data_IF_159309054897
#
_entry.id   IF_159309054897
#
_cell.length_a   1.000
_cell.length_b   1.000
_cell.length_c   1.000
_cell.angle_alpha   90.00
_cell.angle_beta   90.00
_cell.angle_gamma   90.00
#
_symmetry.space_group_name_H-M   'P 1'
#
loop_
_entity.id
_entity.type
_entity.pdbx_description
1 polymer ?
#
# COMPACT_ATOMS: atom_id res chain seq x y z
N UNK A 1 -61.08 0.79 31.32
CA UNK A 1 -61.72 2.34 30.70
C UNK A 1 -60.53 2.86 30.59
N UNK A 2 -59.11 3.03 30.47
CA UNK A 2 -57.89 4.01 29.90
C UNK A 2 -58.01 3.75 28.36
N UNK A 3 -57.93 2.34 27.79
CA UNK A 3 -58.00 2.26 26.60
C UNK A 3 -59.10 2.93 25.86
N UNK A 4 -60.33 3.01 25.83
CA UNK A 4 -61.36 3.43 25.35
C UNK A 4 -61.42 4.93 25.47
N UNK A 5 -61.14 5.76 26.30
CA UNK A 5 -60.68 7.21 26.39
C UNK A 5 -59.42 7.66 25.08
N UNK A 6 -58.35 6.81 25.20
CA UNK A 6 -57.07 6.70 24.16
C UNK A 6 -58.24 6.90 22.89
N UNK A 7 -59.01 5.82 22.23
CA UNK A 7 -59.78 5.88 21.01
C UNK A 7 -60.28 6.97 21.07
N UNK A 8 -61.14 7.26 22.17
CA UNK A 8 -61.89 8.94 21.90
C UNK A 8 -61.06 9.79 21.24
N UNK A 9 -60.39 10.28 21.92
CA UNK A 9 -59.12 11.02 21.73
C UNK A 9 -58.48 11.24 20.11
N UNK A 10 -58.23 10.04 19.46
CA UNK A 10 -58.11 9.32 18.31
C UNK A 10 -59.17 9.76 17.62
N UNK A 11 -60.39 9.54 17.37
CA UNK A 11 -61.02 10.31 16.75
C UNK A 11 -60.84 11.52 16.39
N UNK A 12 -60.25 12.61 16.80
CA UNK A 12 -60.30 13.60 16.76
C UNK A 12 -59.01 14.12 15.66
N UNK A 13 -59.74 14.97 14.64
CA UNK A 13 -59.06 14.74 13.34
C UNK A 13 -57.54 15.58 13.81
N UNK A 14 -57.50 16.29 14.26
CA UNK A 14 -56.32 17.10 14.85
C UNK A 14 -55.55 16.46 15.05
N UNK A 15 -55.75 15.89 16.32
CA UNK A 15 -54.92 14.35 17.07
C UNK A 15 -54.25 13.47 16.52
N UNK A 16 -55.06 12.85 15.45
CA UNK A 16 -55.33 11.99 14.33
C UNK A 16 -53.92 12.45 13.45
N UNK A 17 -53.72 13.14 12.90
CA UNK A 17 -53.20 14.41 12.04
C UNK A 17 -51.75 14.98 12.77
N UNK A 18 -50.96 14.99 13.91
CA UNK A 18 -50.31 15.12 14.77
C UNK A 18 -49.74 13.64 15.38
N UNK A 19 -50.62 12.76 15.38
CA UNK A 19 -49.72 11.30 15.23
C UNK A 19 -49.13 10.80 13.95
N UNK A 20 -50.36 10.60 13.06
CA UNK A 20 -49.34 10.61 11.76
C UNK A 20 -48.11 10.87 11.31
N UNK A 21 -47.95 12.36 11.65
CA UNK A 21 -46.62 12.99 11.68
C UNK A 21 -45.36 12.49 12.33
N UNK A 22 -45.88 12.46 13.45
CA UNK A 22 -44.64 12.07 14.70
C UNK A 22 -44.05 10.49 14.46
N UNK A 23 -45.36 9.59 13.82
CA UNK A 23 -44.88 8.00 14.10
C UNK A 23 -44.01 8.11 12.32
N UNK A 24 -44.29 8.88 10.95
CA UNK A 24 -43.62 9.10 10.28
C UNK A 24 -42.37 9.39 10.13
N UNK A 25 -41.71 10.74 11.09
CA UNK A 25 -40.52 11.17 11.88
C UNK A 25 -39.87 9.63 12.45
N UNK A 26 -40.79 9.10 13.31
CA UNK A 26 -39.98 7.96 13.81
C UNK A 26 -39.57 6.89 12.96
N UNK A 27 -40.47 6.28 12.18
CA UNK A 27 -40.12 5.39 11.26
C UNK A 27 -39.56 5.75 10.23
N UNK A 28 -39.05 7.01 9.81
CA UNK A 28 -37.86 7.72 9.13
C UNK A 28 -36.23 7.81 9.78
N UNK A 29 -36.60 7.73 11.34
CA UNK A 29 -35.22 7.81 11.77
C UNK A 29 -34.45 6.60 12.41
N UNK A 30 -35.94 5.43 12.32
CA UNK A 30 -35.57 4.03 12.74
C UNK A 30 -34.68 3.38 11.56
N UNK A 31 -35.15 4.28 9.91
CA UNK A 31 -34.28 3.98 8.80
C UNK A 31 -32.92 4.23 8.73
N UNK A 32 -32.87 5.24 9.22
CA UNK A 32 -31.51 6.13 9.04
C UNK A 32 -30.96 5.80 10.06
N UNK A 33 -30.87 5.07 10.97
CA UNK A 33 -30.15 4.35 12.09
C UNK A 33 -30.13 3.26 11.83
N UNK A 34 -30.67 2.13 10.83
CA UNK A 34 -30.57 0.97 10.44
C UNK A 34 -29.57 0.98 9.10
N UNK A 35 -29.79 1.82 8.12
CA UNK A 35 -28.75 2.80 7.54
C UNK A 35 -27.60 3.10 7.85
N UNK A 36 -27.42 3.55 8.62
CA UNK A 36 -25.72 3.65 9.11
C UNK A 36 -25.36 2.29 10.05
N UNK A 37 -25.95 2.00 10.71
CA UNK A 37 -25.38 0.63 10.95
C UNK A 37 -24.85 -0.54 10.16
N UNK A 38 -25.76 -0.63 9.10
CA UNK A 38 -25.43 -1.43 8.22
C UNK A 38 -23.90 -0.64 7.15
N UNK A 39 -23.89 0.26 6.94
CA UNK A 39 -22.67 0.86 6.87
C UNK A 39 -21.90 0.87 7.24
N UNK A 40 -21.74 1.34 8.59
CA UNK A 40 -20.52 0.87 9.83
C UNK A 40 -20.04 -0.55 10.16
N UNK A 41 -21.22 -1.95 9.86
CA UNK A 41 -20.96 -3.18 9.92
C UNK A 41 -20.39 -3.52 8.62
N UNK A 42 -20.67 -3.03 7.94
CA UNK A 42 -20.09 -3.62 6.32
C UNK A 42 -18.41 -2.96 6.16
N UNK A 43 -18.17 -1.71 6.66
CA UNK A 43 -16.85 -0.68 6.55
C UNK A 43 -16.10 -1.42 7.71
N UNK A 44 -16.46 -1.68 8.99
CA UNK A 44 -15.96 -2.12 10.17
C UNK A 44 -15.79 -3.76 9.32
N UNK A 45 -16.26 -4.80 8.77
CA UNK A 45 -15.91 -5.76 8.17
C UNK A 45 -14.72 -5.71 7.21
N UNK A 46 -14.76 -5.01 6.39
CA UNK A 46 -13.77 -4.80 5.13
C UNK A 46 -12.82 -4.14 6.21
N UNK A 47 -12.68 -3.49 6.93
CA UNK A 47 -11.34 -2.92 7.86
C UNK A 47 -10.53 -4.04 8.48
N UNK A 48 -11.29 -5.17 9.07
CA UNK A 48 -10.95 -5.86 10.10
C UNK A 48 -10.52 -7.54 8.39
N UNK A 49 -11.12 -7.21 7.40
CA UNK A 49 -10.57 -7.91 6.47
C UNK A 49 -9.48 -7.55 6.19
N UNK A 50 -9.34 -6.24 5.73
CA UNK A 50 -7.56 -5.54 5.35
C UNK A 50 -6.90 -5.71 6.27
N UNK A 51 -7.06 -5.52 7.67
CA UNK A 51 -5.77 -5.93 8.66
C UNK A 51 -5.80 -7.65 8.68
N UNK A 52 -6.25 -8.33 8.86
CA UNK A 52 -6.57 -9.80 8.26
C UNK A 52 -5.65 -10.33 7.68
N UNK A 53 -5.94 -9.65 5.92
CA UNK A 53 -5.00 -9.95 5.08
C UNK A 53 -3.68 -9.93 5.26
N UNK A 54 -3.33 -8.36 5.70
CA UNK A 54 -2.10 -7.93 6.16
C UNK A 54 -1.34 -8.87 7.29
N UNK A 55 -2.11 -9.45 8.17
CA UNK A 55 -1.70 -10.13 9.16
C UNK A 55 -1.54 -11.83 8.68
N UNK A 56 -2.33 -12.24 7.71
CA UNK A 56 -2.47 -13.69 7.19
C UNK A 56 -1.51 -14.10 6.05
N UNK A 57 -1.02 -12.98 5.37
CA UNK A 57 0.69 -12.56 5.19
C UNK A 57 1.49 -13.28 5.74
N UNK A 58 1.21 -14.77 5.94
CA UNK A 58 2.68 -15.14 6.71
C UNK A 58 3.76 -14.57 6.38
N UNK A 59 4.83 -14.58 7.39
CA UNK A 59 6.01 -14.01 6.81
C UNK A 59 6.71 -15.37 5.73
N UNK A 60 6.21 -15.03 4.35
CA UNK A 60 7.12 -15.30 3.26
C UNK A 60 8.84 -15.28 4.02
N UNK A 61 9.10 -16.20 3.88
CA UNK A 61 10.39 -16.26 4.06
C UNK A 61 11.27 -15.69 2.72
N UNK A 62 11.26 -14.06 2.84
CA UNK A 62 11.50 -13.32 1.19
C UNK A 62 13.05 -13.88 1.40
N UNK A 63 13.36 -14.33 0.04
CA UNK A 63 15.02 -14.51 -0.16
C UNK A 63 15.70 -12.77 -0.34
N UNK A 64 15.62 -12.34 0.67
CA UNK A 64 16.36 -10.96 1.44
C UNK A 64 17.57 -11.03 0.61
N UNK A 65 18.07 -10.49 -0.60
CA UNK A 65 19.11 -10.10 -1.41
C UNK A 65 19.98 -9.62 -0.38
N UNK A 66 20.75 -10.42 0.18
CA UNK A 66 22.12 -9.81 0.96
C UNK A 66 23.26 -9.31 0.32
N UNK A 67 23.67 -8.44 0.86
CA UNK A 67 24.98 -7.73 0.02
C UNK A 67 26.20 -8.66 0.19
N UNK A 68 26.18 -9.41 0.52
CA UNK A 68 27.04 -10.24 -0.20
C UNK A 68 26.97 -11.16 -1.16
N UNK A 69 25.30 -11.39 -1.12
CA UNK A 69 24.84 -12.11 -2.91
C UNK A 69 24.45 -11.23 -3.91
N UNK A 70 24.54 -10.22 -3.66
CA UNK A 70 24.40 -8.55 -4.51
C UNK A 70 25.77 -9.05 -4.79
N UNK A 71 26.74 -8.63 -3.76
CA UNK A 71 28.47 -8.65 -4.49
C UNK A 71 28.59 -9.58 -5.68
N UNK A 72 28.34 -10.92 -5.04
CA UNK A 72 28.29 -12.33 -6.31
C UNK A 72 27.56 -11.79 -7.72
N UNK A 73 26.39 -11.77 -7.35
CA UNK A 73 25.81 -10.97 -8.88
C UNK A 73 26.64 -9.97 -9.81
N UNK A 74 26.95 -8.64 -9.05
CA UNK A 74 27.49 -7.83 -9.70
C UNK A 74 29.06 -8.20 -10.01
N UNK A 75 30.09 -9.26 -9.36
CA UNK A 75 30.96 -9.47 -9.55
C UNK A 75 30.74 -10.55 -10.71
N UNK A 76 29.93 -11.55 -10.66
CA UNK A 76 29.81 -12.43 -12.05
C UNK A 76 29.35 -11.76 -13.21
N UNK A 77 28.00 -10.98 -13.31
CA UNK A 77 27.79 -10.21 -14.22
C UNK A 77 28.89 -9.03 -14.62
N UNK A 78 29.72 -8.86 -14.06
CA UNK A 78 31.11 -8.21 -14.47
C UNK A 78 32.16 -8.53 -15.23
N UNK A 79 32.27 -9.98 -14.63
CA UNK A 79 33.37 -10.82 -14.90
C UNK A 79 34.15 -10.68 -14.08
N UNK A 80 34.42 -10.27 -12.69
CA UNK A 80 35.54 -9.31 -11.97
C UNK A 80 36.12 -10.94 -11.40
N UNK A 81 37.15 -10.43 -10.80
CA UNK A 81 37.77 -11.40 -8.99
C UNK A 81 36.88 -11.49 -8.55
N UNK A 82 36.23 -12.30 -7.78
CA UNK A 82 35.83 -12.16 -6.36
C UNK A 82 36.62 -12.00 -5.06
N UNK A 83 37.71 -11.85 -5.33
CA UNK A 83 38.75 -12.10 -4.25
C UNK A 83 39.03 -10.47 -3.98
N UNK A 84 39.29 -9.57 -5.22
CA UNK A 84 39.39 -8.01 -5.10
C UNK A 84 38.90 -7.74 -6.80
N UNK A 85 37.21 -7.39 -6.60
CA UNK A 85 36.38 -6.14 -7.09
C UNK A 85 36.62 -4.98 -7.37
N UNK A 86 36.45 -4.69 -8.85
CA UNK A 86 37.06 -3.17 -8.77
C UNK A 86 35.36 -2.73 -8.85
N UNK A 87 34.69 -2.98 -9.20
CA UNK A 87 33.29 -2.69 -8.65
C UNK A 87 32.66 -3.47 -7.23
N UNK A 88 32.44 -2.43 -6.26
CA UNK A 88 31.59 -2.77 -5.13
C UNK A 88 30.22 -1.99 -4.97
N UNK A 89 29.24 -3.56 -4.39
CA UNK A 89 28.21 -3.01 -3.74
C UNK A 89 27.89 -2.02 -2.71
N UNK A 90 27.43 -1.31 -2.55
CA UNK A 90 27.67 -0.23 -1.47
C UNK A 90 26.56 -0.15 -1.03
N UNK A 91 25.66 -0.35 -1.54
CA UNK A 91 24.19 -0.49 -0.93
C UNK A 91 23.03 -1.12 -1.60
N UNK A 92 22.33 -1.66 -0.86
CA UNK A 92 20.91 -2.48 -1.47
C UNK A 92 19.86 -1.26 -0.83
N UNK A 93 18.84 -0.60 -2.18
CA UNK A 93 18.01 0.25 -1.62
C UNK A 93 17.08 -0.26 -1.15
N UNK A 94 16.20 -0.80 -2.06
CA UNK A 94 14.76 -1.93 -1.98
C UNK A 94 15.51 -2.86 -2.62
N UNK A 95 14.65 -4.28 -1.98
CA UNK A 95 14.83 -5.70 -2.08
C UNK A 95 13.34 -6.31 -1.89
N UNK A 96 13.19 -6.41 -3.04
CA UNK A 96 12.01 -7.67 -3.20
C UNK A 96 12.33 -8.23 -4.30
N UNK A 97 11.44 -10.25 -3.87
CA UNK A 97 12.16 -10.94 -4.15
C UNK A 97 12.10 -11.37 -5.83
N UNK A 98 11.94 -10.26 -7.10
CA UNK A 98 11.92 -10.26 -8.28
C UNK A 98 12.90 -8.73 -8.73
N UNK A 99 13.53 -8.19 -7.72
CA UNK A 99 13.36 -6.79 -8.07
C UNK A 99 14.35 -6.71 -6.84
N UNK A 100 15.70 -6.08 -7.32
CA UNK A 100 16.38 -5.51 -5.93
C UNK A 100 17.34 -4.03 -6.69
N UNK A 101 17.06 -3.15 -6.17
CA UNK A 101 17.61 -1.84 -6.43
C UNK A 101 19.10 -1.39 -5.50
N UNK A 102 20.20 -1.88 -6.28
CA UNK A 102 21.30 -1.93 -5.53
C UNK A 102 22.94 -0.23 -6.15
N UNK A 103 23.17 0.29 -5.51
CA UNK A 103 24.32 1.32 -5.94
C UNK A 103 25.72 0.51 -5.90
N UNK A 104 26.44 0.30 -6.62
CA UNK A 104 27.47 -0.01 -6.95
C UNK A 104 28.40 1.18 -7.41
N UNK A 105 29.56 1.10 -6.82
CA UNK A 105 30.75 1.95 -6.83
C UNK A 105 32.22 1.40 -7.36
N UNK A 106 32.87 2.06 -8.76
CA UNK A 106 33.86 1.76 -9.25
C UNK A 106 34.58 3.05 -9.14
N UNK A 107 35.88 3.07 -9.02
CA UNK A 107 36.97 3.97 -8.75
C UNK A 107 36.08 5.19 -8.39
N UNK A 108 35.42 5.36 -7.71
CA UNK A 108 34.86 6.80 -6.96
C UNK A 108 33.49 7.77 -7.65
N UNK A 109 32.95 6.58 -9.12
CA UNK A 109 32.23 6.39 -9.48
C UNK A 109 30.85 5.81 -8.76
N UNK A 110 29.70 6.61 -8.31
CA UNK A 110 28.58 5.58 -8.12
C UNK A 110 27.40 5.42 -9.54
N UNK A 111 27.12 4.26 -9.33
CA UNK A 111 25.88 4.33 -10.14
C UNK A 111 25.08 3.36 -8.99
N UNK A 112 23.35 3.28 -10.11
CA UNK A 112 22.25 2.86 -9.17
C UNK A 112 22.26 1.48 -10.40
N UNK A 113 22.27 0.19 -9.97
CA UNK A 113 21.93 -0.79 -10.69
C UNK A 113 21.23 -1.58 -10.36
N UNK A 114 20.16 -2.68 -11.21
CA UNK A 114 19.03 -3.33 -10.44
C UNK A 114 19.44 -4.69 -10.61
N UNK A 115 19.31 -5.52 -9.94
CA UNK A 115 19.16 -7.14 -9.69
C UNK A 115 17.51 -7.63 -9.84
N UNK A 116 16.97 -7.79 -11.70
CA UNK A 116 15.69 -8.32 -11.76
C UNK A 116 16.17 -9.71 -11.99
N UNK A 117 15.67 -10.76 -11.16
CA UNK A 117 15.60 -12.31 -11.44
C UNK A 117 16.95 -12.80 -11.13
N UNK A 118 17.71 -12.23 -10.64
CA UNK A 118 19.19 -12.76 -10.11
C UNK A 118 20.41 -12.27 -11.05
N UNK A 119 20.05 -11.01 -12.30
CA UNK A 119 20.69 -10.94 -13.55
C UNK A 119 21.01 -9.46 -13.27
N UNK A 120 21.97 -8.77 -13.43
CA UNK A 120 22.46 -7.07 -13.44
C UNK A 120 22.16 -6.96 -14.45
N UNK A 121 21.08 -5.48 -14.26
CA UNK A 121 20.91 -4.25 -15.41
C UNK A 121 21.54 -3.03 -14.81
N UNK A 122 22.41 -2.77 -15.89
CA UNK A 122 22.74 -1.58 -15.77
C UNK A 122 21.96 -0.33 -16.21
N UNK A 123 21.84 0.55 -15.35
CA UNK A 123 20.48 1.43 -15.85
C UNK A 123 21.01 2.87 -16.89
N UNK A 124 20.30 2.29 -17.93
CA UNK A 124 19.41 4.07 -18.17
C UNK A 124 18.36 4.16 -17.87
N UNK A 125 16.96 4.72 -18.22
CA UNK A 125 15.71 5.69 -17.38
C UNK A 125 15.08 4.14 -16.83
N UNK A 126 14.44 3.88 -15.90
CA UNK A 126 13.37 2.83 -15.27
C UNK A 126 12.52 3.82 -14.69
N UNK A 127 10.80 3.85 -15.62
CA UNK A 127 9.99 4.42 -15.64
C UNK A 127 9.05 3.64 -15.00
N UNK A 128 8.02 4.06 -14.45
CA UNK A 128 7.17 3.20 -13.63
C UNK A 128 6.01 3.46 -14.59
N UNK A 129 4.51 2.88 -14.30
CA UNK A 129 3.61 2.65 -15.10
C UNK A 129 2.88 3.75 -15.58
N UNK A 130 3.22 5.28 -15.05
CA UNK A 130 2.70 6.36 -15.10
C UNK A 130 3.82 7.10 -15.91
N UNK A 131 5.15 6.72 -15.89
CA UNK A 131 6.21 6.90 -16.92
C UNK A 131 7.07 8.29 -16.39
N UNK A 132 6.92 8.03 -14.84
CA UNK A 132 8.28 8.51 -13.64
C UNK A 132 9.27 8.08 -13.95
N UNK A 133 10.42 8.44 -14.37
CA UNK A 133 11.91 8.30 -14.14
C UNK A 133 12.73 7.84 -12.28
N UNK A 134 11.79 6.82 -12.01
CA UNK A 134 12.67 6.26 -10.89
C UNK A 134 14.16 6.09 -10.42
N UNK A 135 14.97 5.82 -11.69
CA UNK A 135 16.26 6.07 -11.64
C UNK A 135 16.84 7.33 -11.23
N UNK A 136 15.78 8.58 -11.93
CA UNK A 136 16.46 9.91 -11.55
C UNK A 136 16.37 10.61 -10.36
N UNK A 137 14.47 9.89 -9.65
CA UNK A 137 14.04 10.01 -8.50
C UNK A 137 15.21 9.62 -7.25
N UNK A 138 15.79 8.32 -7.80
CA UNK A 138 16.56 7.21 -6.79
C UNK A 138 18.06 8.22 -6.38
N UNK A 139 18.52 8.42 -7.98
CA UNK A 139 19.94 9.54 -8.01
C UNK A 139 19.91 10.64 -6.73
N UNK A 140 18.83 11.53 -7.15
CA UNK A 140 18.47 12.41 -6.28
C UNK A 140 18.32 12.40 -4.82
N UNK A 141 17.86 11.16 -4.29
CA UNK A 141 17.08 10.87 -2.65
C UNK A 141 18.59 10.80 -2.54
N UNK A 142 19.48 9.65 -2.82
CA UNK A 142 21.14 9.56 -2.37
C UNK A 142 22.39 10.25 -3.22
N UNK A 143 21.74 11.21 -3.56
CA UNK A 143 22.76 12.47 -3.86
C UNK A 143 24.15 12.19 -4.63
N UNK A 144 23.55 10.67 -5.63
CA UNK A 144 24.58 10.28 -6.45
C UNK A 144 23.95 11.38 -8.11
N UNK A 145 25.30 12.39 -7.97
CA UNK A 145 25.43 12.74 -8.80
C UNK A 145 25.51 11.79 -10.21
N UNK A 146 24.65 12.23 -11.21
CA UNK A 146 24.26 11.19 -12.92
C UNK A 146 25.43 12.10 -13.36
N UNK A 147 26.45 11.11 -13.31
CA UNK A 147 27.33 11.74 -15.15
C UNK A 147 26.76 11.37 -15.67
N UNK A 148 26.56 12.44 -16.58
CA UNK A 148 25.48 12.36 -18.03
C UNK A 148 27.01 11.56 -19.30
N UNK A 149 26.13 10.46 -19.58
CA UNK A 149 27.21 9.80 -20.61
C UNK A 149 28.72 9.06 -20.16
#
# INVERSE_FOLDING_TARGET
>A
MKIRMIIKRLKNPRVRRRLKIGLSVFGGAILIAVTFKIVYDIGYFEAQSLEDEKNTRQPTAYAVLTMASAQRIVTGALKEDPSNPSTVVEQVIYNNPKLSTIVIANKQQKKIAWIIDMRLFFMGDLYNEEGYNLTEALAQQNNISQASQ
#
